data_IF_738129708141
#
_entry.id   IF_738129708141
#
_cell.length_a   1.000
_cell.length_b   1.000
_cell.length_c   1.000
_cell.angle_alpha   90.00
_cell.angle_beta   90.00
_cell.angle_gamma   90.00
#
_symmetry.space_group_name_H-M   'P 1'
#
loop_
_entity.id
_entity.type
_entity.pdbx_description
1 polymer ?
#
# COMPACT_ATOMS: atom_id res chain seq x y z
N UNK A 1 11.98 -30.28 6.31
CA UNK A 1 10.26 -28.92 7.02
C UNK A 1 11.17 -27.67 7.56
N UNK A 2 11.10 -27.09 6.58
CA UNK A 2 11.88 -25.69 6.88
C UNK A 2 11.29 -25.15 8.33
N UNK A 3 12.30 -24.60 9.26
CA UNK A 3 11.63 -24.28 10.49
C UNK A 3 10.81 -22.71 10.25
N UNK A 4 9.76 -23.00 11.31
CA UNK A 4 9.24 -21.38 10.77
C UNK A 4 10.19 -20.35 11.02
N UNK A 5 10.25 -19.54 9.98
CA UNK A 5 11.29 -18.29 9.69
C UNK A 5 10.61 -17.23 11.25
N UNK A 6 11.36 -16.96 12.47
CA UNK A 6 10.56 -16.19 13.62
C UNK A 6 10.35 -14.70 12.67
N UNK A 7 9.49 -14.02 13.65
CA UNK A 7 8.69 -12.65 12.90
C UNK A 7 9.88 -11.87 12.95
N UNK A 8 10.89 -11.75 13.81
CA UNK A 8 11.96 -10.61 13.66
C UNK A 8 12.86 -11.06 12.30
N UNK A 9 13.17 -12.65 12.26
CA UNK A 9 13.93 -13.11 11.14
C UNK A 9 13.46 -12.08 9.75
N UNK A 10 12.12 -12.25 10.07
CA UNK A 10 11.42 -11.75 8.74
C UNK A 10 11.51 -10.12 8.60
N UNK A 11 11.18 -9.62 9.79
CA UNK A 11 11.58 -7.90 10.35
C UNK A 11 12.83 -7.29 9.20
N UNK A 12 13.69 -8.05 10.11
CA UNK A 12 15.33 -7.89 9.93
C UNK A 12 15.45 -8.15 8.54
N UNK A 13 15.08 -8.39 7.87
CA UNK A 13 15.19 -8.69 6.35
C UNK A 13 14.26 -7.75 4.91
N UNK A 14 12.95 -7.77 5.60
CA UNK A 14 12.19 -6.79 5.20
C UNK A 14 12.46 -4.98 5.49
N UNK A 15 12.59 -5.04 6.31
CA UNK A 15 12.64 -3.15 6.82
C UNK A 15 13.08 -2.37 6.64
N UNK A 16 14.47 -2.65 5.81
CA UNK A 16 15.04 -1.34 4.91
C UNK A 16 14.03 -1.10 3.65
N UNK A 17 13.92 -2.08 2.70
CA UNK A 17 12.50 -2.08 1.57
C UNK A 17 11.59 -1.57 1.86
N UNK A 18 10.79 -1.83 2.85
CA UNK A 18 9.45 -1.40 3.88
C UNK A 18 9.51 0.05 3.89
N UNK A 19 11.16 0.29 4.57
CA UNK A 19 11.06 1.75 4.73
C UNK A 19 11.61 3.04 3.39
N UNK A 20 12.48 2.13 2.48
CA UNK A 20 12.30 2.62 0.95
C UNK A 20 11.14 3.20 0.67
N UNK A 21 10.27 1.86 0.72
CA UNK A 21 8.87 2.09 -0.42
C UNK A 21 8.12 3.14 0.40
N UNK A 22 8.28 3.14 2.05
CA UNK A 22 7.61 4.39 2.39
C UNK A 22 7.79 6.14 2.18
N UNK A 23 9.26 6.19 2.13
CA UNK A 23 10.25 7.49 1.74
C UNK A 23 9.45 7.97 0.60
N UNK A 24 9.22 6.70 -0.43
CA UNK A 24 8.85 7.37 -2.05
C UNK A 24 7.62 7.63 -2.40
N UNK A 25 6.64 6.75 -1.23
CA UNK A 25 5.30 7.36 -1.28
C UNK A 25 4.98 8.68 -0.67
N UNK A 26 5.78 8.84 0.28
CA UNK A 26 5.92 10.44 0.81
C UNK A 26 5.96 11.53 0.13
N UNK A 27 7.64 11.30 -0.46
CA UNK A 27 8.38 12.18 -1.77
C UNK A 27 7.15 12.28 -2.67
N UNK A 28 6.22 11.37 -3.47
CA UNK A 28 5.52 11.48 -3.91
C UNK A 28 4.21 12.45 -3.55
N UNK A 29 3.49 11.99 -2.32
CA UNK A 29 2.82 13.08 -1.75
C UNK A 29 3.04 14.77 -1.66
N UNK A 30 3.96 14.73 -1.10
CA UNK A 30 5.03 15.84 -1.35
C UNK A 30 4.95 16.92 -2.27
N UNK A 31 5.43 15.73 -3.54
CA UNK A 31 5.56 16.97 -4.69
C UNK A 31 3.93 17.14 -5.12
N UNK A 32 2.96 16.50 -5.01
CA UNK A 32 1.64 16.55 -5.42
C UNK A 32 1.13 17.94 -4.33
N UNK A 33 1.51 18.09 -3.15
CA UNK A 33 0.98 19.22 -2.31
C UNK A 33 1.75 20.10 -2.56
N UNK A 34 3.49 20.18 -3.06
CA UNK A 34 3.85 21.36 -3.44
C UNK A 34 3.01 21.80 -4.98
N UNK A 35 2.41 21.26 -5.88
CA UNK A 35 2.45 21.82 -7.23
C UNK A 35 1.10 22.77 -6.63
N UNK A 36 0.10 22.89 -6.10
CA UNK A 36 -0.39 23.23 -5.76
C UNK A 36 -2.41 23.13 -5.95
N UNK A 37 -2.64 24.14 -5.55
CA UNK A 37 -4.27 23.56 -6.23
C UNK A 37 -5.13 22.79 -5.28
N UNK A 38 -6.08 22.09 -5.56
CA UNK A 38 -6.79 21.11 -4.94
C UNK A 38 -6.83 20.24 -6.16
N UNK A 39 -6.37 19.05 -6.02
CA UNK A 39 -5.99 17.28 -6.83
C UNK A 39 -7.49 16.76 -6.13
N UNK A 40 -8.38 16.87 -7.12
CA UNK A 40 -9.53 16.32 -6.99
C UNK A 40 -9.79 14.72 -7.97
N UNK A 41 -8.33 14.22 -7.79
CA UNK A 41 -8.39 12.72 -8.96
C UNK A 41 -8.60 11.79 -7.23
N UNK A 42 -9.82 10.74 -7.60
CA UNK A 42 -9.78 9.79 -6.66
C UNK A 42 -8.96 8.83 -6.80
N UNK A 43 -7.35 8.88 -7.15
CA UNK A 43 -6.03 8.18 -7.21
C UNK A 43 -5.51 8.40 -5.79
N UNK A 44 -5.67 10.08 -5.85
CA UNK A 44 -5.07 10.50 -4.24
C UNK A 44 -6.07 9.73 -3.14
N UNK A 45 -7.48 9.77 -2.84
CA UNK A 45 -8.28 8.74 -2.24
C UNK A 45 -7.62 7.49 -1.87
N UNK A 46 -7.30 6.83 -2.89
CA UNK A 46 -7.18 5.73 -2.85
C UNK A 46 -5.78 5.66 -2.63
N UNK A 47 -4.59 5.77 -3.12
CA UNK A 47 -3.02 6.42 -1.83
C UNK A 47 -3.22 6.08 -0.59
N UNK A 48 -4.21 7.35 0.03
CA UNK A 48 -4.69 7.42 1.56
C UNK A 48 -5.74 6.33 2.07
N UNK A 49 -6.40 5.50 1.73
CA UNK A 49 -7.31 4.48 1.87
C UNK A 49 -6.14 3.20 1.87
N UNK A 50 -5.25 2.91 1.07
CA UNK A 50 -3.88 2.21 0.81
C UNK A 50 -3.01 2.10 2.09
N UNK A 51 -2.86 3.60 2.31
CA UNK A 51 -2.35 3.40 3.52
C UNK A 51 -2.79 3.31 4.90
N UNK A 52 -3.78 3.59 5.31
CA UNK A 52 -4.42 3.05 6.47
C UNK A 52 -4.96 2.08 6.69
N UNK A 53 -4.99 1.27 5.68
CA UNK A 53 -5.34 -0.12 5.36
C UNK A 53 -3.95 -0.64 6.06
N UNK A 54 -3.04 -0.75 5.41
CA UNK A 54 -1.50 -1.20 5.80
C UNK A 54 -1.45 -1.20 7.01
N UNK A 55 -1.60 0.50 8.01
CA UNK A 55 -2.12 0.71 9.08
C UNK A 55 -2.08 0.11 10.19
N UNK A 56 -2.93 -0.76 9.63
CA UNK A 56 -3.96 -1.42 10.88
C UNK A 56 -3.35 -2.45 11.40
N UNK A 57 -3.62 -3.09 12.09
CA UNK A 57 -2.93 -4.06 13.41
C UNK A 57 -3.16 -5.50 13.09
N UNK A 58 -2.48 -6.36 13.15
CA UNK A 58 -2.08 -7.70 12.78
C UNK A 58 -3.08 -8.37 12.66
N UNK A 59 -3.83 -8.83 11.71
CA UNK A 59 -5.01 -9.40 11.39
C UNK A 59 -5.21 -10.18 10.10
N UNK A 60 -4.60 -9.38 9.42
CA UNK A 60 -5.41 -10.54 7.64
C UNK A 60 -3.53 -10.86 6.80
N UNK A 61 -3.74 -11.84 6.93
CA UNK A 61 -2.54 -12.32 6.15
C UNK A 61 -2.22 -11.64 3.93
N UNK A 62 -3.61 -11.03 4.06
CA UNK A 62 -3.94 -10.75 2.39
C UNK A 62 -3.86 -9.33 2.01
N UNK A 63 -3.08 -8.27 2.74
CA UNK A 63 -2.65 -6.96 2.54
C UNK A 63 -2.58 -6.82 0.75
N UNK A 64 -1.85 -7.30 0.68
CA UNK A 64 -1.11 -7.01 -0.69
C UNK A 64 -2.29 -7.59 -1.78
N UNK A 65 -3.66 -8.15 -1.85
CA UNK A 65 -4.93 -8.24 -2.23
C UNK A 65 -5.63 -7.30 -1.97
N UNK A 66 -5.67 -6.97 -0.28
CA UNK A 66 -6.59 -5.46 -0.28
C UNK A 66 -6.29 -4.12 -0.72
N UNK A 67 -5.01 -4.53 -0.77
CA UNK A 67 -4.91 -2.94 -1.40
C UNK A 67 -4.56 -3.10 -3.21
N UNK A 68 -3.89 -4.24 -3.86
CA UNK A 68 -4.83 -4.60 -5.35
C UNK A 68 -6.32 -4.27 -5.26
N UNK A 69 -6.93 -4.66 -4.82
CA UNK A 69 -8.52 -4.36 -5.08
C UNK A 69 -8.98 -2.75 -4.78
N UNK A 70 -8.25 -2.16 -3.64
CA UNK A 70 -8.28 -0.50 -3.90
C UNK A 70 -8.50 0.12 -5.11
N UNK A 71 -7.44 -0.58 -5.68
CA UNK A 71 -6.85 0.11 -7.49
C UNK A 71 -7.78 -0.98 -8.22
N UNK A 72 -8.52 -1.90 -8.34
CA UNK A 72 -9.01 -2.33 -9.36
C UNK A 72 -10.50 -2.06 -9.63
N UNK A 73 -11.22 -2.00 -11.13
CA UNK A 73 -12.26 -1.65 -11.29
C UNK A 73 -13.07 -2.62 -11.42
N UNK A 74 -14.78 -2.84 -10.94
CA UNK A 74 -15.54 -3.47 -10.81
C UNK A 74 -15.52 -4.63 -11.47
N UNK A 75 -15.76 -5.54 -10.92
CA UNK A 75 -15.75 -6.59 -12.20
C UNK A 75 -16.92 -6.86 -13.24
N UNK A 76 -16.25 -6.63 -14.78
CA UNK A 76 -17.59 -6.54 -15.75
C UNK A 76 -18.06 -8.12 -16.29
N UNK A 77 -19.04 -8.93 -16.27
CA UNK A 77 -18.98 -10.28 -16.56
C UNK A 77 -19.34 -9.87 -18.42
N UNK A 78 -19.08 -8.69 -18.91
CA UNK A 78 -19.47 -8.58 -20.48
C UNK A 78 -17.77 -8.43 -21.10
N UNK A 79 -16.49 -7.83 -20.39
CA UNK A 79 -15.22 -7.83 -20.57
C UNK A 79 -14.95 -8.33 -21.53
N UNK A 80 -14.53 -7.96 -23.24
CA UNK A 80 -14.11 -8.47 -23.90
C UNK A 80 -12.07 -8.34 -24.13
#
# INVERSE_FOLDING_TARGET
MTAPTRALDVLNREFLSLREKLIEVAAGLDRIGRAGGVCDDPRVDQIRRSLELLAQPRETADRAEQVQLIFSLPYDPNWR
#
